data_IF_018031833883
#
_entry.id   IF_018031833883
#
_cell.length_a   1.000
_cell.length_b   1.000
_cell.length_c   1.000
_cell.angle_alpha   90.00
_cell.angle_beta   90.00
_cell.angle_gamma   90.00
#
_symmetry.space_group_name_H-M   'P 1'
#
loop_
_entity.id
_entity.type
_entity.pdbx_description
1 polymer ?
#
# COMPACT_ATOMS: atom_id res chain seq x y z
N UNK A 1 2.97 24.01 17.09
CA UNK A 1 4.92 23.31 16.56
C UNK A 1 4.65 22.22 17.05
N UNK A 2 4.03 20.99 16.78
CA UNK A 2 4.23 19.61 17.40
C UNK A 2 5.33 18.90 17.01
N UNK A 3 6.05 18.83 17.70
CA UNK A 3 7.79 18.17 17.65
C UNK A 3 6.84 16.96 17.52
N UNK A 4 7.28 16.21 16.69
CA UNK A 4 7.16 14.54 16.39
C UNK A 4 7.81 13.68 18.05
N UNK A 5 7.13 13.55 19.01
CA UNK A 5 7.75 12.44 19.89
C UNK A 5 8.46 11.26 19.24
N UNK A 6 9.37 11.37 19.73
CA UNK A 6 10.51 10.25 18.95
C UNK A 6 11.03 9.44 19.47
N UNK A 7 9.97 7.77 19.67
CA UNK A 7 10.37 6.54 19.30
C UNK A 7 9.83 6.02 18.34
N UNK A 8 10.14 6.40 16.94
CA UNK A 8 10.42 5.79 15.62
C UNK A 8 11.22 4.65 15.95
N UNK A 9 10.71 3.46 16.61
CA UNK A 9 11.62 2.40 16.16
C UNK A 9 11.25 1.81 14.74
N UNK A 10 12.18 2.34 14.06
CA UNK A 10 12.42 1.81 12.42
C UNK A 10 12.50 0.80 12.69
N UNK A 11 12.01 -0.39 11.44
CA UNK A 11 12.11 -1.40 11.03
C UNK A 11 13.03 -1.59 9.52
N UNK A 12 14.37 -1.16 9.43
CA UNK A 12 15.42 -1.83 8.81
C UNK A 12 15.96 -3.01 9.03
N UNK A 13 16.53 -3.87 7.94
CA UNK A 13 17.58 -5.21 8.50
C UNK A 13 17.47 -5.17 9.70
N UNK A 14 16.58 -5.84 10.56
CA UNK A 14 16.66 -6.08 12.01
C UNK A 14 17.40 -5.57 13.14
N UNK A 15 17.22 -4.20 13.03
CA UNK A 15 17.77 -3.42 14.15
C UNK A 15 16.80 -2.28 14.45
N UNK A 16 17.10 -1.84 15.79
CA UNK A 16 16.49 -0.76 16.41
C UNK A 16 16.96 0.32 16.85
N UNK A 17 16.53 1.68 16.49
CA UNK A 17 17.17 2.56 16.81
C UNK A 17 16.25 4.29 17.54
N UNK A 18 17.56 4.55 18.82
CA UNK A 18 16.53 5.79 19.70
C UNK A 18 17.05 6.60 19.01
N UNK A 19 16.10 7.88 18.12
CA UNK A 19 16.02 8.61 17.28
C UNK A 19 17.17 9.49 17.86
N UNK A 20 16.94 10.28 19.77
CA UNK A 20 17.11 11.38 20.18
C UNK A 20 18.86 11.20 20.32
N UNK A 21 19.57 10.01 20.17
CA UNK A 21 20.74 10.15 20.43
C UNK A 21 21.42 9.02 19.04
N UNK A 22 20.55 8.65 18.45
CA UNK A 22 21.11 7.95 16.77
C UNK A 22 21.63 6.83 17.35
N UNK A 23 21.26 5.79 18.34
CA UNK A 23 22.00 4.77 18.99
C UNK A 23 21.45 3.20 18.68
N UNK A 24 21.64 2.66 18.33
CA UNK A 24 21.07 0.90 17.47
C UNK A 24 21.54 0.17 18.42
N UNK A 25 19.98 -1.03 18.43
CA UNK A 25 19.79 -2.14 19.30
C UNK A 25 19.80 -2.89 18.28
N UNK A 26 20.17 -4.54 18.82
CA UNK A 26 19.65 -5.57 18.20
C UNK A 26 18.41 -6.34 18.69
N UNK A 27 18.07 -5.74 19.78
CA UNK A 27 16.85 -6.33 20.00
C UNK A 27 15.47 -4.77 20.36
N UNK A 28 14.70 -5.34 20.21
CA UNK A 28 13.14 -4.33 21.10
C UNK A 28 13.31 -3.72 22.13
N UNK A 29 13.79 -4.55 22.92
CA UNK A 29 13.51 -4.55 24.58
C UNK A 29 14.75 -3.83 24.75
N UNK A 30 16.29 -3.65 24.33
CA UNK A 30 16.98 -2.91 24.11
C UNK A 30 16.91 -1.88 23.91
N UNK A 31 16.14 -1.58 23.11
CA UNK A 31 16.39 -0.17 22.55
C UNK A 31 15.37 0.54 23.40
N UNK A 32 14.29 -0.24 23.86
CA UNK A 32 13.32 0.53 25.18
C UNK A 32 14.25 0.56 26.19
N UNK A 33 14.75 -0.23 26.85
CA UNK A 33 15.24 -0.04 27.97
C UNK A 33 16.46 1.25 28.19
N UNK A 34 17.09 1.49 27.15
CA UNK A 34 18.16 2.04 26.69
C UNK A 34 17.11 3.49 26.95
N UNK A 35 15.89 3.69 26.12
CA UNK A 35 15.03 4.99 26.23
C UNK A 35 14.75 5.43 27.21
N UNK A 36 14.73 4.18 28.06
CA UNK A 36 14.23 4.19 29.92
C UNK A 36 15.11 4.41 30.87
N UNK A 37 16.86 4.37 30.51
CA UNK A 37 17.03 4.69 31.78
C UNK A 37 18.71 5.30 31.44
N UNK A 38 18.78 5.87 29.98
CA UNK A 38 19.74 6.54 29.26
C UNK A 38 20.00 7.93 29.84
N UNK A 39 20.97 8.36 30.48
CA UNK A 39 21.14 9.59 30.98
C UNK A 39 21.46 10.87 29.73
N UNK A 40 21.27 9.78 28.61
CA UNK A 40 21.53 11.24 27.23
C UNK A 40 20.15 12.05 27.10
N UNK A 41 19.28 11.25 27.87
CA UNK A 41 17.52 11.80 27.38
C UNK A 41 17.50 12.35 28.56
N UNK A 42 17.06 13.94 28.65
CA UNK A 42 16.45 14.77 29.77
C UNK A 42 14.81 14.72 28.85
N UNK A 43 14.18 14.18 29.95
CA UNK A 43 12.99 14.46 30.34
C UNK A 43 12.34 12.96 31.16
N UNK A 44 11.03 12.94 31.28
CA UNK A 44 10.05 12.07 31.48
C UNK A 44 9.56 11.04 31.69
N UNK A 45 9.32 10.01 31.94
CA UNK A 45 9.04 8.65 31.25
C UNK A 45 7.64 8.32 31.47
N UNK A 46 6.70 7.68 30.63
CA UNK A 46 5.57 7.65 30.54
C UNK A 46 5.72 5.74 30.95
N UNK A 47 5.68 5.08 32.01
CA UNK A 47 5.75 3.45 31.92
C UNK A 47 4.87 2.30 31.47
N UNK A 48 4.27 3.36 30.73
CA UNK A 48 2.26 2.64 30.41
C UNK A 48 2.77 2.47 28.40
N UNK A 49 3.04 3.54 28.07
CA UNK A 49 3.40 3.89 26.39
C UNK A 49 5.09 3.96 26.33
N UNK A 50 6.04 4.08 27.44
CA UNK A 50 7.18 4.18 26.63
C UNK A 50 7.31 5.83 25.96
N UNK A 51 6.45 6.42 25.96
CA UNK A 51 7.15 7.57 25.67
C UNK A 51 7.79 8.65 26.73
N UNK A 52 8.62 9.44 25.76
CA UNK A 52 9.28 10.59 27.08
C UNK A 52 8.79 11.50 26.85
N UNK A 53 8.65 12.85 27.69
CA UNK A 53 8.19 13.65 27.82
C UNK A 53 9.10 14.90 28.38
N UNK A 54 8.90 16.50 27.83
CA UNK A 54 9.78 17.41 28.40
C UNK A 54 9.85 17.61 29.52
N UNK A 55 8.61 17.53 30.28
CA UNK A 55 8.73 17.72 31.41
C UNK A 55 7.53 16.90 32.23
N UNK A 56 7.11 17.13 33.49
CA UNK A 56 6.27 16.29 34.49
C UNK A 56 5.36 17.40 34.15
N UNK A 57 5.01 17.88 34.20
CA UNK A 57 3.81 18.52 34.03
C UNK A 57 3.03 18.07 32.30
N UNK A 58 3.93 17.51 31.76
CA UNK A 58 3.38 17.35 30.54
C UNK A 58 2.96 15.27 30.35
N UNK A 59 3.73 15.05 31.32
CA UNK A 59 3.77 13.76 31.36
C UNK A 59 2.53 13.41 32.44
N UNK A 60 2.09 14.36 32.88
CA UNK A 60 0.88 14.19 34.17
C UNK A 60 -0.35 14.16 33.22
N UNK A 61 -0.34 15.13 32.53
CA UNK A 61 -1.57 15.78 31.02
C UNK A 61 -1.70 14.73 30.97
N UNK A 62 -0.52 14.07 29.80
CA UNK A 62 -0.85 12.52 29.54
C UNK A 62 -1.52 11.66 29.75
N UNK A 63 -0.71 11.33 31.11
CA UNK A 63 -1.66 9.99 31.88
C UNK A 63 -2.88 10.15 32.34
N UNK A 64 -3.02 11.80 32.88
CA UNK A 64 -4.73 12.01 32.82
C UNK A 64 -5.46 11.68 32.12
N UNK A 65 -4.65 12.21 30.57
CA UNK A 65 -6.03 12.35 29.64
C UNK A 65 -6.05 10.66 28.82
N UNK A 66 -7.05 9.73 29.51
CA UNK A 66 -6.93 8.36 29.56
C UNK A 66 -7.00 7.45 27.84
N UNK A 67 -6.64 8.87 27.03
CA UNK A 67 -7.07 7.94 25.68
C UNK A 67 -5.63 7.20 25.09
N UNK A 68 -4.56 7.70 25.74
CA UNK A 68 -2.67 7.55 24.99
C UNK A 68 -2.45 6.41 25.17
N UNK A 69 -3.14 5.01 26.45
CA UNK A 69 -2.49 3.25 26.28
C UNK A 69 -3.18 2.61 25.77
N UNK A 70 -4.07 2.90 24.99
CA UNK A 70 -4.90 1.46 24.44
C UNK A 70 -4.95 1.88 22.46
N UNK A 71 -3.45 1.21 22.48
CA UNK A 71 -2.51 1.51 20.97
C UNK A 71 -2.64 0.06 20.84
N UNK A 72 -3.00 0.07 19.52
CA UNK A 72 -2.45 -1.26 18.94
C UNK A 72 -1.70 -0.93 17.79
N UNK A 73 -0.06 -1.78 18.43
CA UNK A 73 1.13 -1.26 17.90
C UNK A 73 1.00 -1.65 16.14
N UNK A 74 0.46 -2.70 15.68
CA UNK A 74 0.20 -3.40 14.44
C UNK A 74 -0.72 -2.31 13.31
N UNK A 75 -1.44 -1.29 13.97
CA UNK A 75 -2.52 -0.47 13.17
C UNK A 75 -2.27 0.99 13.37
N UNK A 76 -1.60 1.41 14.39
CA UNK A 76 -1.48 2.13 15.11
C UNK A 76 -2.51 3.33 15.70
N UNK A 77 -4.13 2.68 15.83
CA UNK A 77 -5.11 3.36 16.14
C UNK A 77 -4.82 3.16 17.69
N UNK A 78 -6.02 4.64 18.10
CA UNK A 78 -5.96 4.65 19.76
C UNK A 78 -7.42 4.53 20.20
N UNK A 79 -7.31 3.71 21.27
CA UNK A 79 -8.62 3.06 21.59
C UNK A 79 -9.34 3.87 22.81
N UNK A 80 -10.77 3.77 23.17
CA UNK A 80 -11.43 4.33 24.24
C UNK A 80 -10.47 3.87 25.68
N UNK A 81 -10.60 2.59 25.67
CA UNK A 81 -10.70 1.75 26.54
C UNK A 81 -9.82 0.27 26.30
N UNK A 82 -9.24 -0.36 27.18
CA UNK A 82 -8.29 -1.97 27.17
C UNK A 82 -9.58 -3.23 25.99
N UNK A 83 -10.80 -2.66 26.76
CA UNK A 83 -11.95 -3.91 26.04
C UNK A 83 -11.97 -3.52 24.45
N UNK A 84 -11.91 -2.31 23.71
CA UNK A 84 -12.17 -2.47 22.70
C UNK A 84 -10.48 -2.47 21.73
N UNK A 85 -9.29 -2.22 22.38
CA UNK A 85 -8.12 -2.78 21.93
C UNK A 85 -8.03 -3.92 21.75
N UNK A 86 -8.61 -4.88 23.19
CA UNK A 86 -8.91 -6.16 23.53
C UNK A 86 -9.73 -6.73 22.40
N UNK A 87 -10.86 -6.79 22.16
CA UNK A 87 -11.53 -6.93 21.04
C UNK A 87 -10.92 -6.68 19.23
N UNK A 88 -10.17 -5.60 19.44
CA UNK A 88 -9.46 -5.33 17.88
C UNK A 88 -8.62 -6.10 17.78
N UNK A 89 -7.48 -6.63 18.87
CA UNK A 89 -6.18 -7.22 18.80
C UNK A 89 -6.53 -8.97 18.57
N UNK A 90 -7.99 -9.35 19.09
CA UNK A 90 -8.42 -11.03 18.38
C UNK A 90 -9.27 -10.66 17.48
N UNK A 91 -9.37 -10.17 16.51
CA UNK A 91 -9.94 -9.72 15.14
C UNK A 91 -8.25 -9.86 14.19
N UNK A 92 -8.50 -10.07 12.63
CA UNK A 92 -7.71 -10.43 11.45
C UNK A 92 -7.47 -9.04 11.64
N UNK A 93 -6.18 -8.69 11.37
CA UNK A 93 -6.09 -7.34 10.86
C UNK A 93 -5.11 -7.75 9.43
N UNK A 94 -5.54 -6.94 8.22
CA UNK A 94 -5.42 -7.07 6.92
C UNK A 94 -3.52 -6.53 6.71
N UNK A 95 -2.76 -7.27 6.13
CA UNK A 95 -1.24 -6.73 6.00
C UNK A 95 -1.00 -6.58 4.41
N UNK A 96 -0.73 -5.30 3.96
CA UNK A 96 -0.13 -4.74 2.97
C UNK A 96 1.27 -5.45 2.49
N UNK A 97 1.09 -6.46 1.37
CA UNK A 97 2.44 -7.25 0.70
C UNK A 97 3.27 -6.39 0.31
N UNK A 98 2.84 -5.07 0.09
CA UNK A 98 4.85 -4.40 -0.33
C UNK A 98 5.64 -3.82 0.85
N UNK A 99 5.09 -3.61 1.68
CA UNK A 99 5.57 -2.73 3.04
C UNK A 99 4.84 -3.96 4.24
N UNK A 100 3.79 -3.92 4.55
CA UNK A 100 4.28 -4.89 5.62
C UNK A 100 3.03 -4.57 6.79
N UNK A 101 2.50 -2.87 6.67
CA UNK A 101 1.59 -2.12 7.19
C UNK A 101 0.56 -2.88 7.50
N UNK A 102 -0.62 -3.15 8.54
CA UNK A 102 -1.15 -3.35 8.69
C UNK A 102 -2.31 -2.86 9.03
N UNK A 103 -3.86 -2.96 8.46
CA UNK A 103 -5.25 -2.27 8.74
C UNK A 103 -5.85 -2.88 9.36
N UNK A 104 -6.73 -2.17 9.74
CA UNK A 104 -8.23 -2.69 10.80
C UNK A 104 -9.41 -3.46 10.07
N UNK A 105 -9.04 -3.14 8.35
CA UNK A 105 -10.17 -3.69 7.61
C UNK A 105 -9.66 -3.46 6.20
N UNK A 106 -10.44 -4.02 5.51
CA UNK A 106 -9.92 -4.36 3.97
C UNK A 106 -10.24 -2.75 3.04
N UNK A 107 -11.07 -2.13 3.62
CA UNK A 107 -11.46 -0.76 2.74
C UNK A 107 -10.29 0.07 3.18
N UNK A 108 -9.74 0.16 4.41
CA UNK A 108 -8.18 1.04 4.29
C UNK A 108 -6.67 0.10 4.47
N UNK A 109 -7.03 -1.07 4.09
CA UNK A 109 -5.76 -1.82 3.35
C UNK A 109 -6.43 -0.96 1.83
N UNK A 110 -6.85 -1.01 0.82
CA UNK A 110 -7.26 -0.95 -0.37
C UNK A 110 -6.77 0.95 -0.78
N UNK A 111 -7.30 1.80 0.37
CA UNK A 111 -6.82 3.32 0.30
C UNK A 111 -5.52 3.34 0.35
N UNK A 112 -5.15 2.12 1.67
CA UNK A 112 -3.38 2.49 1.67
C UNK A 112 -3.31 1.81 0.16
N UNK A 113 -3.14 1.25 -0.48
CA UNK A 113 -2.53 -0.03 -1.98
C UNK A 113 -2.52 1.39 -2.73
N UNK A 114 -2.84 2.33 -2.94
CA UNK A 114 -2.75 3.49 -3.49
C UNK A 114 -1.63 4.38 -3.53
N UNK A 115 -0.60 4.16 -2.69
CA UNK A 115 0.33 4.73 -2.16
C UNK A 115 1.67 4.01 -3.11
N UNK A 116 0.91 2.86 -3.19
CA UNK A 116 2.22 2.09 -3.73
C UNK A 116 2.27 2.32 -5.54
N UNK A 117 0.74 2.74 -6.01
CA UNK A 117 0.68 3.28 -7.21
C UNK A 117 1.53 4.51 -7.61
N UNK A 118 1.72 4.72 -8.72
CA UNK A 118 3.05 5.87 -9.19
C UNK A 118 2.00 6.93 -9.71
N UNK A 119 2.06 8.24 -9.43
CA UNK A 119 1.68 9.71 -9.67
C UNK A 119 1.26 9.43 -10.76
N UNK A 120 1.91 9.43 -11.63
CA UNK A 120 2.11 9.35 -13.29
C UNK A 120 2.77 7.47 -14.02
N UNK A 121 2.14 7.51 -14.91
CA UNK A 121 2.44 6.63 -15.75
C UNK A 121 3.18 6.85 -16.93
N UNK A 122 4.38 5.94 -17.09
CA UNK A 122 4.94 6.20 -18.45
C UNK A 122 4.72 4.60 -19.22
N UNK A 123 4.91 5.12 -20.10
CA UNK A 123 4.52 4.55 -21.61
C UNK A 123 5.79 3.01 -21.85
N UNK A 124 4.79 1.88 -21.81
CA UNK A 124 5.70 0.71 -21.97
C UNK A 124 6.68 0.82 -22.80
N UNK A 125 6.90 2.00 -24.50
CA UNK A 125 7.85 2.15 -25.65
C UNK A 125 8.30 2.95 -25.81
N UNK A 126 7.51 4.45 -24.97
CA UNK A 126 7.99 5.34 -25.21
C UNK A 126 8.71 6.77 -23.66
N UNK A 127 9.01 7.66 -23.56
CA UNK A 127 9.09 8.17 -22.33
C UNK A 127 8.15 9.40 -22.31
N UNK A 128 6.96 9.14 -22.79
CA UNK A 128 5.53 9.89 -22.11
C UNK A 128 4.60 9.51 -21.00
N UNK A 129 4.34 10.35 -20.65
CA UNK A 129 3.63 10.05 -18.96
C UNK A 129 2.00 10.72 -19.35
N UNK A 130 1.71 9.94 -18.28
CA UNK A 130 -0.04 9.44 -18.66
C UNK A 130 -0.55 9.90 -16.95
N UNK A 131 -1.52 11.13 -16.72
CA UNK A 131 -2.06 10.79 -15.59
C UNK A 131 -2.91 10.02 -14.84
N UNK A 132 -3.38 8.80 -16.17
CA UNK A 132 -4.12 7.47 -15.53
C UNK A 132 -4.07 6.77 -16.49
N UNK A 133 -3.92 5.71 -16.15
CA UNK A 133 -3.48 4.09 -16.75
C UNK A 133 -4.55 3.96 -18.10
N UNK A 134 -5.45 3.80 -17.79
CA UNK A 134 -6.20 4.03 -19.07
C UNK A 134 -5.98 4.43 -20.76
N UNK A 135 -5.49 6.01 -19.97
CA UNK A 135 -4.83 6.93 -21.06
C UNK A 135 -3.56 6.49 -21.45
N UNK A 136 -2.52 6.01 -20.81
CA UNK A 136 -1.65 5.65 -21.53
C UNK A 136 -1.87 3.83 -22.48
N UNK A 137 -2.52 3.55 -22.19
CA UNK A 137 -3.34 2.14 -22.55
C UNK A 137 -3.81 2.85 -23.94
N UNK A 138 -4.44 3.85 -23.95
CA UNK A 138 -5.25 4.10 -25.27
C UNK A 138 -4.48 4.82 -26.15
N UNK A 139 -3.23 5.47 -25.34
CA UNK A 139 -1.89 5.88 -26.44
C UNK A 139 -1.44 5.20 -27.00
N UNK A 140 -1.41 3.62 -26.47
CA UNK A 140 -0.66 2.23 -27.32
C UNK A 140 -1.86 2.30 -28.43
N UNK A 141 -2.63 2.03 -28.12
CA UNK A 141 -3.68 1.40 -29.00
C UNK A 141 -4.03 2.01 -29.95
N UNK A 142 -3.69 3.56 -29.56
CA UNK A 142 -4.36 4.30 -30.99
C UNK A 142 -3.24 4.30 -31.80
N UNK A 143 -1.71 3.25 -31.89
CA UNK A 143 -0.76 3.16 -32.90
C UNK A 143 -0.39 4.44 -33.55
N UNK A 144 0.14 5.08 -32.23
CA UNK A 144 0.64 6.61 -32.28
C UNK A 144 2.03 6.78 -31.42
N UNK A 145 2.41 5.87 -30.45
CA UNK A 145 3.19 5.19 -30.15
C UNK A 145 4.03 5.48 -31.09
N UNK A 146 5.60 6.26 -30.51
CA UNK A 146 6.37 6.50 -31.16
C UNK A 146 7.40 4.91 -31.24
N UNK A 147 7.49 4.02 -30.18
CA UNK A 147 7.77 2.90 -30.21
C UNK A 147 7.68 1.51 -31.39
N UNK A 148 6.21 2.04 -31.55
CA UNK A 148 5.53 1.34 -32.76
C UNK A 148 4.49 -0.17 -31.87
N UNK A 149 4.71 0.15 -31.01
CA UNK A 149 3.81 -0.59 -29.95
C UNK A 149 2.09 -0.35 -30.04
N UNK A 150 1.76 -1.30 -30.42
CA UNK A 150 -0.06 -1.18 -30.91
C UNK A 150 -0.99 -2.12 -30.05
N UNK A 151 -1.91 -1.92 -30.39
CA UNK A 151 -2.76 -2.82 -29.50
C UNK A 151 -3.06 -4.70 -30.21
N UNK A 152 -2.01 -5.00 -31.29
CA UNK A 152 -2.16 -6.14 -31.38
C UNK A 152 -0.64 -6.68 -30.31
N UNK A 153 0.55 -6.00 -29.91
CA UNK A 153 1.37 -5.99 -28.93
C UNK A 153 0.89 -6.56 -27.93
N UNK A 154 -0.20 -5.78 -27.80
CA UNK A 154 -0.94 -5.85 -26.08
C UNK A 154 -2.03 -6.89 -25.70
N UNK A 155 -2.46 -7.03 -27.36
CA UNK A 155 -3.72 -7.91 -27.30
C UNK A 155 -2.86 -8.78 -26.95
N UNK A 156 -1.09 -9.46 -27.87
CA UNK A 156 -0.47 -10.56 -27.62
C UNK A 156 0.11 -10.98 -26.00
N UNK A 157 0.44 -9.85 -25.60
CA UNK A 157 1.01 -9.91 -23.90
C UNK A 157 0.13 -10.13 -22.74
N UNK A 158 -1.10 -9.59 -23.28
CA UNK A 158 -2.11 -9.96 -22.15
C UNK A 158 -2.84 -11.33 -22.59
N UNK A 159 -2.88 -12.26 -23.62
CA UNK A 159 -2.74 -13.38 -23.90
C UNK A 159 -1.57 -14.11 -23.18
N UNK A 160 -0.68 -13.77 -23.89
CA UNK A 160 0.21 -14.69 -23.05
C UNK A 160 0.30 -14.75 -21.41
N UNK A 161 0.73 -13.81 -20.82
CA UNK A 161 0.05 -13.65 -19.05
C UNK A 161 -1.35 -14.58 -18.80
N UNK A 162 -2.30 -13.82 -19.58
CA UNK A 162 -3.16 -14.26 -18.23
C UNK A 162 -3.77 -16.00 -18.96
N UNK A 163 -3.56 -16.13 -20.81
CA UNK A 163 -4.55 -17.64 -21.01
C UNK A 163 -3.29 -18.86 -20.32
N UNK A 164 -2.46 -18.42 -19.62
CA UNK A 164 -2.28 -19.77 -18.72
C UNK A 164 -2.42 -19.19 -17.14
N UNK A 165 -3.03 -18.28 -16.51
CA UNK A 165 -3.47 -18.22 -15.49
C UNK A 165 -4.84 -18.25 -14.97
N UNK A 166 -5.77 -19.10 -15.92
CA UNK A 166 -7.08 -18.73 -15.52
C UNK A 166 -8.03 -17.77 -15.95
N UNK A 167 -7.23 -16.75 -17.33
CA UNK A 167 -8.35 -16.18 -17.59
C UNK A 167 -9.05 -14.91 -17.11
N UNK A 168 -8.61 -13.98 -15.77
CA UNK A 168 -9.15 -13.24 -15.38
C UNK A 168 -9.93 -11.73 -16.04
N UNK A 169 -9.40 -11.57 -17.11
CA UNK A 169 -9.76 -10.62 -17.79
C UNK A 169 -9.80 -10.53 -19.32
N UNK A 170 -10.06 -12.06 -20.02
CA UNK A 170 -10.04 -12.40 -21.16
C UNK A 170 -10.75 -13.54 -21.14
N UNK A 171 -11.56 -13.18 -22.79
CA UNK A 171 -12.30 -14.47 -22.61
C UNK A 171 -11.91 -15.52 -24.09
N UNK A 172 -12.66 -16.00 -24.44
CA UNK A 172 -12.58 -17.33 -25.16
C UNK A 172 -11.55 -16.90 -26.55
N UNK A 173 -10.97 -15.84 -26.82
CA UNK A 173 -10.24 -15.37 -27.56
C UNK A 173 -10.51 -15.94 -29.15
N UNK A 174 -11.89 -15.91 -29.17
CA UNK A 174 -12.44 -15.97 -30.97
C UNK A 174 -13.32 -15.12 -31.12
N UNK A 175 -13.28 -13.82 -30.08
CA UNK A 175 -14.25 -12.68 -30.17
C UNK A 175 -13.41 -11.50 -30.55
N UNK A 176 -14.22 -10.28 -31.47
CA UNK A 176 -14.13 -9.25 -31.53
C UNK A 176 -13.77 -8.46 -30.23
N UNK A 177 -14.18 -8.59 -29.18
CA UNK A 177 -13.99 -8.07 -28.24
C UNK A 177 -13.06 -9.37 -27.02
N UNK A 178 -11.94 -9.28 -26.82
CA UNK A 178 -11.02 -9.93 -26.50
C UNK A 178 -11.22 -10.09 -25.01
N UNK A 179 -11.23 -9.01 -24.10
CA UNK A 179 -11.20 -8.45 -23.17
C UNK A 179 -12.51 -8.53 -22.34
N UNK A 180 -12.58 -9.11 -20.64
CA UNK A 180 -13.90 -8.72 -19.90
C UNK A 180 -13.58 -8.29 -18.67
N UNK A 181 -14.49 -7.98 -18.07
CA UNK A 181 -14.25 -7.80 -16.42
C UNK A 181 -15.02 -8.76 -15.46
N UNK A 182 -14.17 -9.27 -14.57
CA UNK A 182 -14.34 -10.81 -13.81
C UNK A 182 -15.46 -10.57 -13.18
N UNK A 183 -15.63 -8.89 -12.91
CA UNK A 183 -16.94 -8.94 -11.81
C UNK A 183 -18.25 -8.94 -12.69
N UNK A 184 -17.88 -8.73 -13.64
CA UNK A 184 -19.86 -8.61 -14.39
C UNK A 184 -19.58 -8.84 -15.57
N UNK A 185 -18.42 -9.83 -16.07
CA UNK A 185 -19.03 -10.31 -17.44
C UNK A 185 -19.45 -9.25 -18.95
N UNK A 186 -19.17 -7.96 -18.61
CA UNK A 186 -19.01 -7.16 -19.60
C UNK A 186 -17.90 -6.93 -20.63
N UNK A 187 -18.21 -7.01 -21.79
CA UNK A 187 -16.81 -7.52 -22.62
C UNK A 187 -16.29 -6.60 -23.20
N UNK A 188 -15.20 -6.11 -23.88
CA UNK A 188 -14.11 -5.16 -24.35
C UNK A 188 -13.31 -5.20 -25.76
N UNK A 189 -13.08 -4.33 -26.69
CA UNK A 189 -12.11 -4.66 -27.25
C UNK A 189 -10.81 -4.64 -27.20
N UNK A 190 -10.75 -3.30 -25.82
CA UNK A 190 -9.44 -2.66 -25.40
C UNK A 190 -9.45 -2.83 -23.94
N UNK A 191 -7.89 -2.62 -23.82
CA UNK A 191 -7.73 -2.70 -22.06
C UNK A 191 -8.29 -1.53 -21.51
N UNK A 192 -7.60 -0.55 -22.12
CA UNK A 192 -8.42 0.66 -22.51
C UNK A 192 -9.85 1.02 -21.92
N UNK A 193 -10.63 0.24 -22.71
CA UNK A 193 -12.47 0.60 -22.07
C UNK A 193 -12.49 -0.64 -21.20
N UNK A 194 -12.10 -1.46 -21.14
CA UNK A 194 -12.39 -2.36 -19.61
C UNK A 194 -11.62 -1.60 -18.30
N UNK A 195 -10.58 -0.55 -18.33
CA UNK A 195 -9.72 -0.03 -17.29
C UNK A 195 -11.10 1.34 -17.08
N UNK A 196 -11.69 2.04 -17.81
CA UNK A 196 -12.74 2.80 -17.88
C UNK A 196 -13.59 3.01 -17.29
N UNK A 197 -14.43 1.47 -17.76
CA UNK A 197 -15.28 0.94 -17.09
C UNK A 197 -15.39 0.57 -15.78
N UNK A 198 -14.23 0.13 -15.33
CA UNK A 198 -13.88 -0.45 -13.65
C UNK A 198 -13.78 0.78 -13.26
N UNK A 199 -13.13 1.76 -13.72
CA UNK A 199 -12.63 3.43 -13.16
C UNK A 199 -14.47 4.18 -13.09
N UNK A 200 -15.18 3.99 -13.94
CA UNK A 200 -16.43 4.50 -13.39
C UNK A 200 -17.68 3.84 -12.30
N UNK A 201 -16.85 3.29 -11.86
CA UNK A 201 -17.85 2.27 -10.54
C UNK A 201 -18.79 1.85 -10.97
N UNK A 202 -18.54 1.69 -12.47
CA UNK A 202 -19.95 0.52 -13.53
C UNK A 202 -20.31 -0.74 -12.48
N UNK A 203 -19.41 -1.25 -11.81
CA UNK A 203 -19.45 -2.39 -11.05
C UNK A 203 -18.47 -2.55 -9.80
N UNK A 204 -18.00 -3.38 -9.50
CA UNK A 204 -17.71 -3.74 -7.90
C UNK A 204 -16.51 -4.31 -7.97
N UNK A 205 -15.24 -4.43 -9.32
CA UNK A 205 -14.25 -4.37 -9.22
C UNK A 205 -13.04 -3.13 -8.97
N UNK A 206 -12.08 -3.35 -8.06
CA UNK A 206 -11.72 -2.60 -7.92
C UNK A 206 -10.36 -2.28 -8.33
N UNK A 207 -10.20 -0.63 -9.33
CA UNK A 207 -9.56 0.10 -10.54
C UNK A 207 -7.71 -0.14 -9.64
N UNK A 208 -7.56 0.05 -8.76
CA UNK A 208 -6.48 -0.44 -8.20
C UNK A 208 -5.79 -1.97 -8.37
N UNK A 209 -6.48 -2.86 -8.07
CA UNK A 209 -6.27 -4.23 -8.15
C UNK A 209 -6.08 -4.89 -9.56
N UNK A 210 -6.91 -4.11 -10.62
CA UNK A 210 -6.80 -4.18 -11.93
C UNK A 210 -5.71 -3.68 -12.55
N UNK A 211 -5.41 -2.62 -12.23
CA UNK A 211 -3.73 -1.98 -12.25
C UNK A 211 -2.62 -2.34 -11.57
N UNK A 212 -2.50 -3.11 -10.67
CA UNK A 212 -1.69 -3.74 -10.06
C UNK A 212 -1.12 -5.25 -11.19
N UNK A 213 -3.04 -5.87 -11.19
CA UNK A 213 -2.99 -7.12 -12.14
C UNK A 213 -1.75 -6.76 -13.69
N UNK A 214 -2.53 -5.31 -14.26
CA UNK A 214 -1.73 -5.26 -15.96
C UNK A 214 -0.17 -4.90 -15.42
N UNK A 215 0.11 -4.33 -14.27
CA UNK A 215 1.58 -4.20 -14.09
C UNK A 215 2.17 -5.39 -14.30
N UNK A 216 1.65 -6.25 -13.16
CA UNK A 216 2.23 -7.99 -13.21
C UNK A 216 2.28 -8.51 -14.22
N UNK A 217 1.50 -8.32 -15.51
CA UNK A 217 1.64 -8.94 -16.71
C UNK A 217 2.40 -7.91 -17.60
N UNK A 218 2.62 -6.68 -17.65
CA UNK A 218 3.45 -5.78 -18.27
C UNK A 218 4.57 -6.17 -17.38
N UNK A 219 5.32 -6.24 -16.19
CA UNK A 219 6.83 -6.70 -15.89
C UNK A 219 6.86 -7.99 -15.89
N UNK A 220 6.30 -8.90 -16.41
CA UNK A 220 6.64 -10.36 -16.81
C UNK A 220 7.12 -10.38 -18.05
N UNK A 221 6.60 -9.57 -19.23
CA UNK A 221 6.60 -9.36 -19.90
C UNK A 221 8.41 -9.06 -20.29
N UNK A 222 9.18 -8.29 -19.44
CA UNK A 222 10.36 -7.54 -19.41
C UNK A 222 11.32 -8.13 -18.56
N UNK A 223 10.50 -9.51 -17.85
CA UNK A 223 11.83 -10.40 -16.88
C UNK A 223 12.12 -11.63 -17.78
N UNK A 224 11.24 -12.18 -19.16
CA UNK A 224 11.21 -12.92 -19.36
C UNK A 224 11.59 -12.76 -21.09
N UNK A 225 12.41 -11.97 -21.51
CA UNK A 225 13.41 -11.60 -22.40
C UNK A 225 14.73 -11.50 -22.21
#
# INVERSE_FOLDING_TARGET
MVRPNQLEIDHDENHYFCFPCQRLFSSFSGAVNHCRHAATHAGEWCERCDWLFVSQDALHMHVTNSACHNICHSCNIDYSNWSDLNVHNVNVHHECTECNERFVNENNLREHKRVHLPLKYECLGCDRWFSEFSAMMLHLESGNCESGVDCDDIDDWVIDYWGFKFGDYTNDWTDYYKFCCPSCDNEFRFVSGLLQHIASQACDMDLDEAIEDFNACFAWRFCCL
#
